data_IF_956462970012
#
_entry.id   IF_956462970012
#
_cell.length_a   1.000
_cell.length_b   1.000
_cell.length_c   1.000
_cell.angle_alpha   90.00
_cell.angle_beta   90.00
_cell.angle_gamma   90.00
#
_symmetry.space_group_name_H-M   'P 1'
#
loop_
_entity.id
_entity.type
_entity.pdbx_description
1 polymer ?
#
# COMPACT_ATOMS: atom_id res chain seq x y z
N UNK A 1 18.33 24.98 -4.71
CA UNK A 1 19.85 24.19 -5.60
C UNK A 1 19.90 22.97 -4.90
N UNK A 2 19.51 22.20 -5.62
CA UNK A 2 19.76 20.61 -4.59
C UNK A 2 20.23 20.12 -6.25
N UNK A 3 21.63 20.02 -5.95
CA UNK A 3 22.16 18.92 -7.06
C UNK A 3 21.93 17.63 -7.20
N UNK A 4 21.84 17.55 -8.35
CA UNK A 4 21.73 16.32 -9.06
C UNK A 4 23.09 15.41 -8.74
N UNK A 5 22.98 14.05 -8.10
CA UNK A 5 23.90 13.24 -8.26
C UNK A 5 23.51 12.06 -9.45
N UNK A 6 24.72 12.04 -10.46
CA UNK A 6 24.65 11.08 -11.37
C UNK A 6 25.75 9.91 -11.23
N UNK A 7 25.43 8.57 -10.29
CA UNK A 7 25.93 7.97 -10.29
C UNK A 7 26.36 7.02 -11.24
N UNK A 8 27.18 7.09 -12.04
CA UNK A 8 27.71 5.94 -12.94
C UNK A 8 27.92 4.79 -12.56
N UNK A 9 27.34 3.65 -12.91
CA UNK A 9 27.76 2.44 -12.54
C UNK A 9 28.55 1.41 -13.84
N UNK A 10 29.97 1.96 -13.44
CA UNK A 10 30.82 1.18 -14.02
C UNK A 10 31.44 -0.27 -13.58
N UNK A 11 30.60 -1.03 -15.31
CA UNK A 11 30.73 -2.64 -15.13
C UNK A 11 32.58 -3.09 -15.48
N UNK A 12 32.88 -3.51 -14.54
CA UNK A 12 34.98 -3.98 -15.38
C UNK A 12 34.34 -5.34 -14.99
N UNK A 13 34.60 -5.97 -16.42
CA UNK A 13 34.38 -7.25 -16.88
C UNK A 13 35.95 -8.06 -16.87
N UNK A 14 35.94 -8.62 -15.93
CA UNK A 14 37.70 -9.53 -16.08
C UNK A 14 37.63 -10.72 -17.19
N UNK A 15 37.63 -10.44 -18.57
CA UNK A 15 38.25 -11.54 -18.81
C UNK A 15 39.73 -12.37 -18.60
N UNK A 16 39.59 -13.83 -18.39
CA UNK A 16 40.74 -14.28 -17.81
C UNK A 16 40.85 -15.60 -19.02
N UNK A 17 41.64 -14.79 -20.07
CA UNK A 17 42.25 -16.36 -20.83
C UNK A 17 43.23 -17.05 -20.46
N UNK A 18 42.60 -18.06 -19.80
CA UNK A 18 43.94 -19.50 -19.67
C UNK A 18 44.70 -20.06 -20.92
N UNK A 19 45.64 -19.77 -21.58
CA UNK A 19 45.96 -20.71 -22.31
C UNK A 19 47.22 -21.40 -21.32
N UNK A 20 46.81 -22.87 -21.38
CA UNK A 20 47.82 -23.62 -21.48
C UNK A 20 48.70 -24.23 -20.78
N UNK A 21 48.72 -25.76 -20.01
CA UNK A 21 49.41 -26.76 -20.15
C UNK A 21 50.53 -26.68 -18.62
N UNK A 22 49.67 -27.85 -18.21
CA UNK A 22 50.98 -28.30 -16.79
C UNK A 22 50.07 -28.55 -15.38
N UNK A 23 50.65 -30.34 -15.70
CA UNK A 23 50.12 -30.91 -14.19
C UNK A 23 49.90 -29.99 -12.77
N UNK A 24 48.92 -31.23 -12.22
CA UNK A 24 48.88 -31.32 -10.72
C UNK A 24 48.57 -30.15 -9.60
N UNK A 25 47.27 -30.18 -9.36
CA UNK A 25 47.66 -29.90 -7.40
C UNK A 25 45.88 -29.45 -7.32
N UNK A 26 45.29 -30.27 -6.32
CA UNK A 26 44.32 -29.75 -5.05
C UNK A 26 43.57 -28.50 -6.12
N UNK A 27 41.51 -29.28 -6.12
CA UNK A 27 40.84 -28.66 -6.61
C UNK A 27 40.33 -27.72 -5.35
N UNK A 28 40.76 -26.81 -5.01
CA UNK A 28 39.78 -25.45 -4.17
C UNK A 28 39.41 -25.04 -4.74
N UNK A 29 37.44 -24.86 -5.39
CA UNK A 29 36.63 -24.29 -5.50
C UNK A 29 36.60 -23.26 -4.74
N UNK A 30 37.03 -22.11 -5.26
CA UNK A 30 36.81 -20.64 -4.50
C UNK A 30 35.21 -20.46 -4.99
N UNK A 31 34.41 -20.75 -4.05
CA UNK A 31 33.04 -19.95 -4.94
C UNK A 31 32.95 -18.52 -4.05
N UNK A 32 33.39 -17.57 -5.01
CA UNK A 32 33.22 -16.04 -4.99
C UNK A 32 31.72 -15.78 -5.01
N UNK A 33 31.03 -15.40 -3.73
CA UNK A 33 29.69 -15.03 -3.53
C UNK A 33 29.68 -13.52 -3.47
N UNK A 34 29.91 -13.17 -4.69
CA UNK A 34 29.81 -11.53 -5.34
C UNK A 34 28.23 -10.91 -4.30
N UNK A 35 28.26 -10.41 -3.03
CA UNK A 35 27.46 -9.85 -2.67
C UNK A 35 27.09 -8.24 -3.14
N UNK A 36 26.06 -8.31 -4.16
CA UNK A 36 26.13 -7.18 -4.73
C UNK A 36 24.66 -6.40 -3.82
N UNK A 37 25.59 -5.57 -3.00
CA UNK A 37 25.14 -4.61 -2.53
C UNK A 37 24.45 -3.78 -2.99
N UNK A 38 23.24 -3.91 -3.24
CA UNK A 38 21.94 -3.01 -3.98
C UNK A 38 21.92 -1.52 -2.73
N UNK A 39 22.49 -0.21 -3.22
CA UNK A 39 22.61 1.11 -2.73
C UNK A 39 20.74 1.21 -2.55
N UNK A 40 20.46 0.82 -1.20
CA UNK A 40 19.02 1.02 -0.21
C UNK A 40 19.41 2.63 -0.21
N UNK A 41 18.15 3.17 -0.79
CA UNK A 41 17.72 4.34 -0.10
C UNK A 41 17.84 4.68 0.65
N UNK A 42 18.00 5.78 1.67
CA UNK A 42 18.10 5.74 2.43
C UNK A 42 16.53 5.98 3.43
N UNK A 43 16.41 4.53 3.98
CA UNK A 43 15.18 4.20 4.83
C UNK A 43 15.44 4.92 5.57
N UNK A 44 14.38 5.88 6.03
CA UNK A 44 14.77 6.71 7.49
C UNK A 44 14.61 5.53 8.31
N UNK A 45 15.56 6.10 9.52
CA UNK A 45 15.58 5.00 10.46
C UNK A 45 14.61 5.19 11.33
N UNK A 46 14.13 5.86 12.28
CA UNK A 46 13.33 6.46 12.55
C UNK A 46 11.91 6.05 12.37
N UNK A 47 11.03 4.85 13.05
CA UNK A 47 9.69 4.07 12.50
C UNK A 47 8.76 5.57 12.71
N UNK A 48 8.80 6.49 13.25
CA UNK A 48 7.65 7.38 13.07
C UNK A 48 7.79 8.12 11.67
N UNK A 49 8.90 8.58 11.19
CA UNK A 49 9.07 8.82 9.47
C UNK A 49 8.75 8.55 9.06
N UNK A 50 9.22 6.57 8.76
CA UNK A 50 8.89 5.80 8.39
C UNK A 50 7.17 5.76 7.95
N UNK A 51 6.17 5.84 9.06
CA UNK A 51 5.10 5.83 9.19
C UNK A 51 4.50 7.11 8.47
N UNK A 52 5.05 8.38 8.75
CA UNK A 52 4.63 9.24 8.09
C UNK A 52 4.88 9.38 6.46
N UNK A 53 5.90 8.76 6.00
CA UNK A 53 6.03 8.43 4.91
C UNK A 53 4.31 7.73 4.23
N UNK A 54 4.57 6.50 5.00
CA UNK A 54 3.14 5.18 4.50
C UNK A 54 1.94 6.12 4.18
N UNK A 55 1.62 7.10 5.30
CA UNK A 55 0.38 7.99 5.53
C UNK A 55 0.43 9.38 4.48
N UNK A 56 1.47 9.62 3.86
CA UNK A 56 1.36 10.71 2.72
C UNK A 56 1.43 9.95 1.34
N UNK A 57 1.72 8.89 1.26
CA UNK A 57 1.93 8.02 0.39
C UNK A 57 0.09 7.08 0.07
N UNK A 58 -0.08 7.23 1.16
CA UNK A 58 -2.00 6.67 1.51
C UNK A 58 -2.72 7.77 1.11
N UNK A 59 -2.33 9.26 1.50
CA UNK A 59 -3.29 10.26 1.11
C UNK A 59 -3.20 10.49 -0.15
N UNK A 60 -2.13 10.65 -0.72
CA UNK A 60 -1.78 11.10 -2.32
C UNK A 60 -2.53 9.80 -2.93
N UNK A 61 -2.59 8.86 -2.86
CA UNK A 61 -3.76 7.67 -3.68
C UNK A 61 -5.23 7.71 -3.29
N UNK A 62 -5.41 7.86 -2.11
CA UNK A 62 -6.84 7.99 -1.98
C UNK A 62 -7.67 9.92 -2.60
N UNK A 63 -6.53 10.53 -2.55
CA UNK A 63 -6.72 12.30 -3.60
C UNK A 63 -7.07 11.87 -4.79
N UNK A 64 -5.95 10.96 -5.29
CA UNK A 64 -5.76 10.74 -6.59
C UNK A 64 -7.05 9.25 -7.59
N UNK A 65 -7.47 9.06 -6.69
CA UNK A 65 -8.42 8.06 -7.00
C UNK A 65 -9.51 8.63 -8.28
N UNK A 66 -9.16 7.58 -9.07
CA UNK A 66 -10.50 8.10 -10.15
C UNK A 66 -11.76 7.44 -10.36
N UNK A 67 -13.15 8.48 -10.25
CA UNK A 67 -14.31 8.26 -10.36
C UNK A 67 -15.09 6.81 -11.24
N UNK A 68 -15.01 5.44 -9.62
CA UNK A 68 -15.48 4.12 -10.31
C UNK A 68 -16.90 4.11 -10.64
N UNK A 69 -16.76 3.96 -12.09
CA UNK A 69 -18.43 3.34 -12.41
C UNK A 69 -18.64 2.00 -12.68
N UNK A 70 -19.29 1.20 -11.65
CA UNK A 70 -20.06 0.06 -11.36
C UNK A 70 -21.40 -0.17 -12.15
N UNK A 71 -21.23 -1.10 -12.67
CA UNK A 71 -22.90 -1.89 -13.31
C UNK A 71 -23.42 -2.86 -12.70
N UNK A 72 -24.64 -2.47 -12.60
CA UNK A 72 -25.59 -3.26 -11.84
C UNK A 72 -25.19 -4.58 -11.54
N UNK A 73 -25.26 -5.72 -10.43
CA UNK A 73 -24.83 -6.47 -9.92
C UNK A 73 -26.24 -7.58 -9.71
N UNK A 74 -26.86 -8.52 -10.14
CA UNK A 74 -27.82 -8.83 -10.17
C UNK A 74 -27.56 -9.92 -8.66
N UNK A 75 -28.47 -9.79 -7.87
CA UNK A 75 -28.34 -11.10 -6.46
C UNK A 75 -27.58 -11.17 -5.45
N UNK A 76 -26.79 -9.31 -5.47
CA UNK A 76 -26.63 -8.68 -4.68
C UNK A 76 -27.13 -7.48 -3.87
N UNK A 77 -27.43 -7.80 -2.44
CA UNK A 77 -28.16 -7.34 -1.92
C UNK A 77 -27.69 -5.99 -1.26
N UNK A 78 -27.05 -5.71 -1.50
CA UNK A 78 -26.01 -4.07 -1.22
C UNK A 78 -25.57 -3.25 -2.49
N UNK A 79 -25.63 -4.14 -3.22
CA UNK A 79 -25.00 -3.56 -4.92
C UNK A 79 -25.95 -4.20 -5.90
N UNK A 80 -27.18 -2.80 -5.58
CA UNK A 80 -28.80 -2.95 -5.95
C UNK A 80 -28.40 -2.87 -7.85
N UNK A 81 -29.80 -3.34 -8.48
CA UNK A 81 -30.19 -3.37 -9.66
C UNK A 81 -29.75 -2.06 -10.88
N UNK A 82 -28.95 -1.20 -10.47
CA UNK A 82 -28.51 0.04 -10.74
C UNK A 82 -26.91 0.28 -10.93
N UNK A 83 -26.56 1.15 -11.75
CA UNK A 83 -25.30 1.65 -12.34
C UNK A 83 -25.47 2.65 -10.83
N UNK A 84 -23.71 3.32 -10.95
CA UNK A 84 -23.15 3.87 -9.67
C UNK A 84 -22.21 4.14 -10.11
N UNK A 85 -22.02 5.36 -9.78
CA UNK A 85 -20.48 6.04 -9.56
C UNK A 85 -20.42 6.48 -8.22
N UNK A 86 -18.98 6.36 -7.97
CA UNK A 86 -18.48 6.60 -7.06
C UNK A 86 -17.07 7.47 -7.04
N UNK A 87 -16.99 8.31 -6.14
CA UNK A 87 -15.94 8.91 -5.92
C UNK A 87 -15.19 9.20 -4.63
N UNK A 88 -13.70 9.17 -4.33
CA UNK A 88 -13.43 9.25 -2.98
C UNK A 88 -13.25 10.58 -2.52
N UNK A 89 -13.67 11.28 -1.22
CA UNK A 89 -13.75 12.63 -0.86
C UNK A 89 -12.54 12.76 0.62
N UNK A 90 -11.74 13.70 0.39
CA UNK A 90 -10.96 14.21 1.75
C UNK A 90 -11.18 13.42 2.88
N UNK A 91 -9.71 12.06 3.04
CA UNK A 91 -9.67 11.78 3.80
C UNK A 91 -8.54 12.25 5.17
N UNK A 92 -9.31 12.82 5.96
CA UNK A 92 -8.81 13.14 7.37
C UNK A 92 -7.99 11.58 7.55
N UNK A 93 -6.54 12.17 8.23
CA UNK A 93 -5.93 11.00 8.68
C UNK A 93 -5.43 11.32 9.84
N UNK A 94 -4.76 10.13 10.57
CA UNK A 94 -4.37 11.05 11.75
C UNK A 94 -3.37 9.17 12.12
N UNK A 95 -2.05 9.01 12.66
CA UNK A 95 -1.22 8.13 12.75
C UNK A 95 -1.28 8.30 14.15
N UNK A 96 -0.87 6.68 14.50
CA UNK A 96 0.21 6.21 16.27
C UNK A 96 0.91 5.69 15.97
N UNK A 97 2.11 5.59 17.08
CA UNK A 97 3.21 4.50 16.68
C UNK A 97 3.00 4.08 18.28
N UNK A 98 2.83 2.59 18.36
CA UNK A 98 3.22 2.32 19.51
C UNK A 98 4.02 1.31 19.38
N UNK A 99 4.63 1.11 20.51
CA UNK A 99 5.93 -0.15 20.82
C UNK A 99 5.14 -1.14 21.54
N UNK A 100 5.47 -2.30 20.70
CA UNK A 100 5.35 -3.78 21.22
C UNK A 100 6.32 -4.99 21.97
N UNK A 101 5.89 -5.88 22.57
CA UNK A 101 6.72 -6.75 23.41
C UNK A 101 7.33 -7.68 22.37
N UNK A 102 6.84 -7.43 21.16
CA UNK A 102 7.57 -8.43 20.04
C UNK A 102 9.01 -8.04 19.73
N UNK A 103 9.98 -9.24 19.77
CA UNK A 103 11.61 -8.83 19.17
C UNK A 103 11.50 -8.81 17.82
N UNK A 104 10.10 -9.26 16.77
CA UNK A 104 10.24 -9.11 15.24
C UNK A 104 9.62 -8.17 15.10
N UNK A 105 8.99 -7.07 15.73
CA UNK A 105 8.13 -6.34 15.19
C UNK A 105 7.88 -5.52 16.37
N UNK A 106 8.99 -5.05 16.99
CA UNK A 106 9.34 -4.13 17.83
C UNK A 106 8.05 -2.55 17.62
N UNK A 107 7.59 -2.61 16.71
CA UNK A 107 6.39 -1.00 16.48
C UNK A 107 5.40 -1.71 16.05
N UNK A 108 4.11 -1.05 16.05
CA UNK A 108 2.97 -1.26 15.55
C UNK A 108 2.72 0.28 15.41
N UNK A 109 2.37 -0.04 14.16
CA UNK A 109 1.64 1.78 13.72
C UNK A 109 -0.12 1.84 13.09
N UNK A 110 -0.49 2.63 13.35
CA UNK A 110 -2.04 2.73 13.44
C UNK A 110 -2.08 3.68 12.58
N UNK A 111 -3.04 3.79 11.18
CA UNK A 111 -3.38 4.97 10.36
C UNK A 111 -4.77 4.65 10.50
N UNK A 112 -5.75 6.09 11.19
CA UNK A 112 -7.25 6.29 11.04
C UNK A 112 -7.20 6.62 10.23
N UNK A 113 -7.99 6.81 8.96
CA UNK A 113 -8.40 7.49 7.65
C UNK A 113 -9.72 7.40 7.03
N UNK A 114 -10.62 8.21 6.85
CA UNK A 114 -11.75 8.53 6.16
C UNK A 114 -11.69 7.99 4.64
N UNK A 115 -12.64 6.84 4.44
CA UNK A 115 -12.78 6.40 3.11
C UNK A 115 -14.29 6.84 2.66
N UNK A 116 -14.49 8.08 2.54
CA UNK A 116 -15.49 8.75 2.67
C UNK A 116 -15.75 8.89 0.59
N UNK A 117 -17.68 8.55 0.41
CA UNK A 117 -17.41 8.38 -0.97
C UNK A 117 -18.71 8.72 -1.25
N UNK A 118 -18.59 9.78 -2.15
CA UNK A 118 -20.27 10.50 -2.88
C UNK A 118 -20.50 9.27 -3.99
N UNK A 119 -21.04 9.23 -4.14
CA UNK A 119 -21.90 8.37 -4.99
C UNK A 119 -23.72 9.08 -6.03
N UNK A 120 -24.01 8.51 -6.58
CA UNK A 120 -25.07 8.44 -7.74
C UNK A 120 -25.52 6.77 -8.14
N UNK A 121 -26.73 7.03 -8.59
CA UNK A 121 -27.39 5.70 -8.69
C UNK A 121 -28.21 6.27 -9.59
N UNK A 122 -28.39 4.77 -10.86
CA UNK A 122 -29.33 5.34 -12.05
C UNK A 122 -29.71 3.95 -12.90
N UNK A 123 -30.48 3.70 -13.96
CA UNK A 123 -30.75 2.78 -14.46
C UNK A 123 -29.81 2.66 -15.72
N UNK A 124 -28.82 3.68 -16.04
CA UNK A 124 -28.12 3.45 -16.99
C UNK A 124 -27.11 4.28 -17.03
N UNK A 125 -25.38 3.62 -17.49
CA UNK A 125 -24.45 4.17 -17.02
C UNK A 125 -24.29 5.81 -17.51
N UNK A 126 -24.92 6.81 -18.37
CA UNK A 126 -24.99 7.74 -18.91
C UNK A 126 -26.14 9.08 -17.39
N UNK A 127 -26.93 8.07 -16.82
CA UNK A 127 -27.47 8.89 -15.99
C UNK A 127 -26.82 8.94 -14.66
N UNK A 128 -25.37 7.92 -13.98
CA UNK A 128 -24.70 7.99 -12.95
C UNK A 128 -23.32 9.74 -13.58
N UNK A 129 -23.61 9.86 -14.66
CA UNK A 129 -22.53 10.79 -15.30
C UNK A 129 -22.69 11.87 -14.53
N UNK A 130 -23.89 12.12 -14.51
CA UNK A 130 -24.24 14.11 -13.58
C UNK A 130 -24.00 14.16 -12.03
N UNK A 131 -23.82 14.58 -11.17
CA UNK A 131 -23.70 15.35 -10.20
C UNK A 131 -24.04 14.08 -9.23
N UNK A 132 -22.66 14.37 -8.05
CA UNK A 132 -22.93 12.79 -7.25
C UNK A 132 -23.91 13.87 -5.77
N UNK A 133 -24.65 12.99 -5.48
CA UNK A 133 -25.88 13.07 -4.55
C UNK A 133 -25.45 12.72 -3.06
N UNK A 134 -25.64 11.47 -3.10
CA UNK A 134 -25.62 10.87 -1.37
C UNK A 134 -23.76 10.99 -1.07
N UNK A 135 -23.68 10.60 -0.05
CA UNK A 135 -22.29 10.91 0.80
C UNK A 135 -22.85 9.87 1.64
N UNK A 136 -21.84 8.65 1.79
CA UNK A 136 -21.17 7.64 2.65
C UNK A 136 -20.17 7.70 3.30
N UNK A 137 -19.84 8.40 4.71
CA UNK A 137 -18.85 7.79 5.92
C UNK A 137 -18.08 6.96 5.97
N UNK A 138 -16.94 6.66 6.07
CA UNK A 138 -16.68 5.23 6.52
C UNK A 138 -15.11 5.46 6.52
N UNK A 139 -15.22 5.20 8.48
CA UNK A 139 -13.83 5.34 8.97
C UNK A 139 -12.78 4.21 9.18
N UNK A 140 -11.70 4.19 8.56
CA UNK A 140 -10.88 2.89 8.40
C UNK A 140 -9.55 3.08 9.55
N UNK A 141 -9.49 2.21 10.05
CA UNK A 141 -7.88 1.88 10.29
C UNK A 141 -7.26 0.64 9.82
N UNK A 142 -5.73 1.43 9.25
CA UNK A 142 -5.31 0.39 8.72
C UNK A 142 -3.61 -0.40 10.17
N UNK A 143 -3.55 -0.96 10.36
CA UNK A 143 -2.49 -1.81 11.15
C UNK A 143 -1.43 -2.11 10.06
N UNK A 144 -0.18 -1.32 10.45
CA UNK A 144 1.33 -2.02 10.54
C UNK A 144 2.17 -2.28 11.06
N UNK A 145 2.87 -3.45 10.96
CA UNK A 145 3.94 -3.90 11.88
C UNK A 145 4.96 -3.22 11.22
N UNK A 146 6.00 -2.48 11.65
CA UNK A 146 7.40 -2.20 11.72
C UNK A 146 8.61 -3.91 11.91
N UNK A 147 9.05 -4.30 10.76
CA UNK A 147 9.52 -5.75 10.08
C UNK A 147 11.04 -5.33 9.55
N UNK A 148 11.68 -5.82 9.80
CA UNK A 148 13.38 -5.44 9.15
C UNK A 148 13.71 -4.01 8.55
N UNK A 149 13.33 -2.75 9.37
CA UNK A 149 13.36 -1.47 9.31
C UNK A 149 11.97 -0.83 8.22
N UNK A 150 11.00 -1.98 8.00
CA UNK A 150 10.28 -1.57 7.03
C UNK A 150 8.86 -1.62 7.66
N UNK A 151 7.93 -0.53 7.20
CA UNK A 151 6.23 -1.02 7.86
C UNK A 151 5.57 -1.82 6.81
N UNK A 152 5.30 -2.67 7.24
CA UNK A 152 4.44 -3.55 6.43
C UNK A 152 2.45 -3.92 6.93
N UNK A 153 1.96 -3.73 6.02
CA UNK A 153 1.11 -3.85 6.17
C UNK A 153 0.23 -5.34 7.19
N UNK A 154 -0.84 -5.09 7.60
CA UNK A 154 -0.91 -6.15 8.17
C UNK A 154 -2.81 -6.56 8.38
N UNK A 155 -3.47 -5.46 8.58
CA UNK A 155 -5.30 -5.47 8.50
C UNK A 155 -5.84 -4.17 8.05
N UNK A 156 -6.36 -4.24 7.73
CA UNK A 156 -7.67 -3.03 7.33
C UNK A 156 -8.73 -3.35 7.73
N UNK A 157 -9.57 -2.33 8.81
CA UNK A 157 -10.89 -2.13 9.56
C UNK A 157 -11.59 -1.55 9.18
N UNK A 158 -12.58 -1.45 8.71
CA UNK A 158 -13.32 -0.46 8.58
C UNK A 158 -14.96 -0.32 9.26
N UNK A 159 -15.34 1.16 9.44
CA UNK A 159 -16.45 1.53 10.23
C UNK A 159 -17.60 1.90 9.08
N UNK A 160 -19.02 1.72 8.52
CA UNK A 160 -19.29 2.03 7.71
C UNK A 160 -20.83 2.97 7.94
N UNK A 161 -20.95 2.89 9.61
CA UNK A 161 -22.00 3.48 10.15
C UNK A 161 -21.73 3.68 11.54
N UNK A 162 -21.57 4.91 11.50
CA UNK A 162 -21.48 6.14 12.81
C UNK A 162 -22.30 5.86 14.25
N UNK A 163 -23.55 5.85 13.93
CA UNK A 163 -24.71 5.20 14.70
C UNK A 163 -24.32 3.73 15.93
N UNK A 164 -23.91 3.01 14.52
CA UNK A 164 -23.83 2.03 15.96
C UNK A 164 -22.38 1.96 16.41
N UNK A 165 -22.63 0.55 17.72
CA UNK A 165 -21.31 0.49 17.97
C UNK A 165 -20.26 -0.05 17.64
N UNK A 166 -18.86 0.93 17.81
CA UNK A 166 -17.46 0.81 16.65
C UNK A 166 -17.16 -0.76 16.85
N UNK A 167 -17.68 -1.83 15.65
CA UNK A 167 -17.22 -3.00 15.68
C UNK A 167 -16.74 -2.89 13.64
N UNK A 168 -15.04 -2.75 13.79
CA UNK A 168 -14.53 -2.21 12.84
C UNK A 168 -14.73 -3.94 12.06
N UNK A 169 -15.15 -4.07 10.93
CA UNK A 169 -15.03 -5.53 10.72
C UNK A 169 -13.57 -5.78 9.63
N UNK A 170 -13.14 -6.91 9.56
CA UNK A 170 -12.07 -7.45 9.39
C UNK A 170 -12.46 -7.38 7.64
N UNK A 171 -11.45 -6.68 6.36
CA UNK A 171 -11.86 -6.72 5.24
C UNK A 171 -11.07 -8.14 4.14
N UNK A 172 -11.76 -9.10 3.95
CA UNK A 172 -10.96 -10.15 3.43
C UNK A 172 -10.41 -9.94 2.16
N UNK A 173 -9.06 -10.50 1.24
CA UNK A 173 -8.46 -10.17 0.31
C UNK A 173 -9.17 -10.65 -0.64
N UNK A 174 -9.45 -9.25 -1.49
CA UNK A 174 -10.40 -9.56 -2.83
C UNK A 174 -11.57 -9.14 -2.91
N UNK A 175 -12.25 -8.36 -2.10
CA UNK A 175 -13.30 -7.53 -2.08
C UNK A 175 -13.16 -6.68 -2.94
N UNK A 176 -14.43 -6.42 -3.89
CA UNK A 176 -13.82 -5.64 -4.82
C UNK A 176 -15.17 -4.02 -4.59
N UNK A 177 -15.46 -4.19 -3.77
CA UNK A 177 -15.84 -3.25 -2.86
C UNK A 177 -15.01 -1.75 -2.51
N UNK A 178 -15.63 -0.66 -2.27
CA UNK A 178 -15.02 0.57 -1.83
C UNK A 178 -14.13 -0.15 -0.74
N UNK A 179 -14.34 -0.62 0.14
CA UNK A 179 -13.44 -1.17 1.18
C UNK A 179 -12.70 -2.01 0.65
N UNK A 180 -12.28 -2.89 -0.25
CA UNK A 180 -11.41 -3.59 -1.18
C UNK A 180 -11.01 -2.77 -2.03
N UNK A 181 -11.01 -1.64 -2.65
CA UNK A 181 -10.34 -0.53 -3.11
C UNK A 181 -9.18 0.25 -2.03
N UNK A 182 -9.95 0.75 -0.76
CA UNK A 182 -9.44 1.09 0.44
C UNK A 182 -8.40 -0.43 1.40
N UNK A 183 -8.45 -0.93 0.62
CA UNK A 183 -7.83 -2.20 1.38
C UNK A 183 -6.60 -2.16 0.65
N UNK A 184 -7.02 -2.12 -0.94
CA UNK A 184 -5.64 -2.36 -1.63
C UNK A 184 -4.80 -1.04 -1.86
N UNK A 185 -5.22 -0.06 -1.41
CA UNK A 185 -4.55 1.21 -1.32
C UNK A 185 -3.82 1.40 -0.21
N UNK A 186 -4.05 0.53 0.69
CA UNK A 186 -3.44 0.40 2.07
C UNK A 186 -2.71 -0.67 2.02
N UNK A 187 -2.43 -1.45 1.45
CA UNK A 187 -1.53 -2.77 0.94
C UNK A 187 -0.92 -2.42 0.24
N UNK A 188 -1.08 -1.70 -0.69
CA UNK A 188 0.19 -1.54 -1.61
C UNK A 188 0.79 -0.31 -1.10
N UNK A 189 1.06 -0.03 -0.23
CA UNK A 189 1.79 1.78 0.50
C UNK A 189 2.95 0.63 1.48
N UNK A 190 2.84 -0.93 1.27
CA UNK A 190 3.75 -1.57 2.16
C UNK A 190 5.27 -1.68 0.94
N UNK A 191 6.13 -1.28 1.33
CA UNK A 191 7.29 -1.38 0.59
C UNK A 191 8.30 -2.82 0.64
#
# INVERSE_FOLDING_TARGET
MSHLIQICCWFVTFNILATGVGMLRTSIVTVAVLFVAACGKTSSSDPVDGLKSVMGNLQTKLNNQKPVITPPKPGDPYYTQWWARKIYTNPTMEFDVQKTDSLVSPYRGLVNFECNNRFAKGDSQESVQGELRDFVETKCRATYAFQEKKWVFKALACNRDPSKPTFFEEIEAGDSSVLGQCRSIASSNSP
#
